data_IF_988265672911
#
_entry.id   IF_988265672911
#
_cell.length_a   1.000
_cell.length_b   1.000
_cell.length_c   1.000
_cell.angle_alpha   90.00
_cell.angle_beta   90.00
_cell.angle_gamma   90.00
#
_symmetry.space_group_name_H-M   'P 1'
#
loop_
_entity.id
_entity.type
_entity.pdbx_description
1 polymer ?
#
# COMPACT_ATOMS: atom_id res chain seq x y z
N UNK A 1 1.62 -16.50 35.74
CA UNK A 1 1.24 -16.52 34.37
C UNK A 1 -0.18 -15.82 34.74
N UNK A 2 -0.17 -14.56 34.38
CA UNK A 2 -1.44 -14.28 34.15
C UNK A 2 -2.62 -14.88 33.63
N UNK A 3 -3.91 -15.25 34.24
CA UNK A 3 -4.81 -16.20 33.56
C UNK A 3 -5.71 -15.47 33.03
N UNK A 4 -6.31 -15.25 31.97
CA UNK A 4 -7.21 -14.52 31.20
C UNK A 4 -8.78 -15.49 31.88
N UNK A 5 -8.97 -16.78 32.72
CA UNK A 5 -9.95 -17.23 33.12
C UNK A 5 -11.23 -17.54 32.21
N UNK A 6 -11.06 -17.60 31.15
CA UNK A 6 -11.53 -17.56 30.06
C UNK A 6 -11.72 -19.52 29.54
N UNK A 7 -12.41 -20.02 29.05
CA UNK A 7 -12.70 -21.23 28.23
C UNK A 7 -11.69 -21.38 26.53
N UNK A 8 -11.73 -22.46 25.93
CA UNK A 8 -11.26 -21.85 24.88
C UNK A 8 -11.79 -20.67 24.12
N UNK A 9 -10.22 -19.88 23.35
CA UNK A 9 -10.94 -18.98 22.76
C UNK A 9 -10.56 -19.61 21.09
N UNK A 10 -11.52 -18.99 20.23
CA UNK A 10 -11.73 -19.16 18.74
C UNK A 10 -11.58 -17.67 17.70
N UNK A 11 -11.91 -17.70 16.87
CA UNK A 11 -11.39 -16.99 15.72
C UNK A 11 -11.93 -15.18 16.25
N UNK A 12 -10.61 -14.98 16.84
CA UNK A 12 -10.65 -13.84 17.54
C UNK A 12 -9.64 -12.71 16.32
N UNK A 13 -10.59 -11.68 16.75
CA UNK A 13 -9.58 -10.15 15.68
C UNK A 13 -9.39 -9.00 17.03
N UNK A 14 -8.48 -8.09 16.62
CA UNK A 14 -7.71 -7.13 17.20
C UNK A 14 -8.37 -5.76 16.36
N UNK A 15 -8.07 -4.75 17.06
CA UNK A 15 -8.74 -3.38 17.20
C UNK A 15 -7.23 -3.03 15.59
N UNK A 16 -7.96 -1.81 15.00
CA UNK A 16 -6.61 -1.54 13.95
C UNK A 16 -5.80 -0.66 14.55
N UNK A 17 -6.34 0.21 16.06
CA UNK A 17 -5.45 0.84 16.48
C UNK A 17 -4.64 0.01 17.69
N UNK A 18 -4.47 -1.61 17.34
CA UNK A 18 -4.04 -2.41 18.10
C UNK A 18 -3.91 -2.50 19.76
N UNK A 19 -5.19 -2.09 20.17
CA UNK A 19 -5.54 -1.50 21.97
C UNK A 19 -6.00 -2.90 22.35
N UNK A 20 -6.99 -3.74 21.42
CA UNK A 20 -7.95 -3.92 22.16
C UNK A 20 -8.20 -5.68 20.98
N UNK A 21 -8.07 -6.83 21.61
CA UNK A 21 -8.11 -8.40 21.11
C UNK A 21 -9.52 -8.77 21.94
N UNK A 22 -10.55 -8.80 20.59
CA UNK A 22 -11.98 -9.58 21.30
C UNK A 22 -11.96 -11.10 20.94
N UNK A 23 -12.01 -11.67 22.29
CA UNK A 23 -11.54 -12.95 21.92
C UNK A 23 -13.08 -13.68 22.44
N UNK A 24 -13.74 -14.49 21.56
CA UNK A 24 -15.08 -15.10 21.77
C UNK A 24 -14.72 -16.68 22.98
N UNK A 25 -15.18 -16.40 23.81
CA UNK A 25 -15.19 -17.55 24.33
C UNK A 25 -16.50 -18.54 24.17
N UNK A 26 -16.76 -19.09 23.18
CA UNK A 26 -17.69 -20.20 22.88
C UNK A 26 -18.64 -20.96 24.19
N UNK A 27 -17.35 -21.71 24.84
CA UNK A 27 -18.24 -22.38 25.98
C UNK A 27 -18.58 -21.50 27.38
N UNK A 28 -17.90 -20.00 27.53
CA UNK A 28 -18.13 -19.42 28.68
C UNK A 28 -19.49 -18.17 28.16
N UNK A 29 -20.10 -18.27 26.79
CA UNK A 29 -20.71 -17.67 26.00
C UNK A 29 -20.75 -16.42 26.45
N UNK A 30 -19.58 -15.32 26.19
CA UNK A 30 -19.28 -14.09 26.17
C UNK A 30 -18.03 -13.69 25.27
N UNK A 31 -17.69 -12.74 24.68
CA UNK A 31 -16.65 -12.41 23.99
C UNK A 31 -15.95 -11.41 25.38
N UNK A 32 -14.48 -11.57 25.29
CA UNK A 32 -13.61 -11.30 26.40
C UNK A 32 -12.66 -9.94 25.12
N UNK A 33 -12.81 -9.07 25.72
CA UNK A 33 -12.53 -7.74 25.61
C UNK A 33 -10.99 -7.94 26.64
N UNK A 34 -9.71 -8.19 25.44
CA UNK A 34 -8.58 -7.66 26.03
C UNK A 34 -7.65 -6.69 25.97
N UNK A 35 -7.12 -6.39 26.90
CA UNK A 35 -6.23 -4.95 26.68
C UNK A 35 -4.94 -5.59 26.21
N UNK A 36 -4.24 -4.86 24.68
CA UNK A 36 -2.75 -5.95 24.61
C UNK A 36 -1.94 -5.35 25.11
N UNK A 37 -1.62 -4.12 25.85
CA UNK A 37 -0.20 -3.46 26.86
C UNK A 37 -0.60 -4.34 27.97
N UNK A 38 -1.05 -4.50 28.95
CA UNK A 38 -1.71 -5.31 30.37
C UNK A 38 -1.65 -6.79 29.97
N UNK A 39 -2.26 -6.67 28.43
CA UNK A 39 -3.02 -8.23 28.87
C UNK A 39 -3.67 -8.86 29.36
N UNK A 40 -4.48 -7.79 29.79
CA UNK A 40 -5.90 -8.15 30.66
C UNK A 40 -7.22 -7.93 30.24
N UNK A 41 -8.31 -8.87 30.69
CA UNK A 41 -9.56 -8.98 30.40
C UNK A 41 -10.13 -7.48 31.00
N UNK A 42 -10.20 -6.42 30.14
CA UNK A 42 -10.75 -5.30 30.85
C UNK A 42 -12.58 -5.25 30.78
N UNK A 43 -12.93 -6.30 29.56
CA UNK A 43 -14.61 -6.74 29.41
C UNK A 43 -15.41 -7.77 29.16
N UNK A 44 -16.14 -8.28 29.54
CA UNK A 44 -16.48 -9.06 29.13
C UNK A 44 -18.33 -9.41 28.70
N UNK A 45 -18.36 -9.59 27.63
CA UNK A 45 -19.54 -9.24 26.90
C UNK A 45 -20.59 -10.63 26.54
N UNK A 46 -21.45 -10.48 27.22
CA UNK A 46 -22.52 -11.62 27.22
C UNK A 46 -22.93 -11.41 25.73
N UNK A 47 -22.55 -11.20 24.39
CA UNK A 47 -23.18 -11.48 23.10
C UNK A 47 -24.33 -12.09 22.67
N UNK A 48 -24.13 -13.52 23.58
CA UNK A 48 -25.52 -14.40 22.87
C UNK A 48 -24.89 -16.11 23.28
N UNK A 49 -25.27 -16.60 22.77
CA UNK A 49 -24.92 -18.43 22.94
C UNK A 49 -23.62 -18.29 22.20
N UNK A 50 -22.95 -19.31 22.27
CA UNK A 50 -21.69 -19.70 21.44
C UNK A 50 -21.27 -18.82 20.75
N UNK A 51 -20.15 -17.64 21.09
CA UNK A 51 -19.96 -16.59 20.16
C UNK A 51 -18.85 -17.72 19.44
N UNK A 52 -18.74 -17.50 18.30
CA UNK A 52 -17.45 -18.26 17.89
C UNK A 52 -16.33 -17.25 17.07
N UNK A 53 -17.10 -16.29 16.11
CA UNK A 53 -16.01 -15.47 14.83
C UNK A 53 -16.81 -14.22 15.39
N UNK A 54 -15.18 -12.82 15.58
CA UNK A 54 -15.56 -11.67 15.80
C UNK A 54 -14.97 -11.41 14.46
N UNK A 55 -15.23 -10.01 14.00
CA UNK A 55 -14.80 -9.28 12.70
C UNK A 55 -14.66 -8.01 13.17
N UNK A 56 -13.58 -7.53 13.61
CA UNK A 56 -13.43 -5.89 13.82
C UNK A 56 -13.41 -5.26 11.91
N UNK A 57 -14.31 -4.09 12.28
CA UNK A 57 -14.57 -3.24 10.94
C UNK A 57 -13.16 -2.62 10.77
N UNK A 58 -12.85 -2.26 9.95
CA UNK A 58 -11.62 -1.47 9.41
C UNK A 58 -10.93 -0.39 9.65
N UNK A 59 -12.12 0.61 9.99
CA UNK A 59 -12.34 1.95 10.60
C UNK A 59 -11.96 2.01 12.08
N UNK A 60 -12.31 0.70 12.36
CA UNK A 60 -12.28 0.59 14.42
C UNK A 60 -13.51 1.26 15.28
N UNK A 61 -14.75 1.43 14.48
CA UNK A 61 -16.07 1.32 14.95
C UNK A 61 -16.28 0.35 15.54
N UNK A 62 -16.92 -0.34 14.72
CA UNK A 62 -17.69 -1.65 15.18
C UNK A 62 -16.98 -2.99 15.51
N UNK A 63 -17.59 -3.95 16.26
CA UNK A 63 -16.69 -5.48 15.89
C UNK A 63 -18.45 -6.24 15.50
N UNK A 64 -18.39 -7.41 15.12
CA UNK A 64 -19.49 -8.36 14.48
C UNK A 64 -19.29 -9.46 14.89
N UNK A 65 -20.05 -9.92 15.63
CA UNK A 65 -19.92 -11.12 16.41
C UNK A 65 -20.87 -12.17 15.99
N UNK A 66 -20.63 -13.67 15.49
CA UNK A 66 -21.18 -14.65 15.66
C UNK A 66 -21.84 -15.60 16.67
N UNK A 67 -23.04 -15.49 16.88
CA UNK A 67 -23.52 -16.53 18.04
C UNK A 67 -24.13 -17.73 17.55
N UNK A 68 -22.77 -18.66 17.26
CA UNK A 68 -23.47 -19.91 16.59
C UNK A 68 -24.68 -20.62 16.43
N UNK A 69 -25.03 -20.51 18.00
CA UNK A 69 -26.36 -21.76 18.46
C UNK A 69 -27.19 -20.61 18.71
N UNK A 70 -27.36 -18.99 18.39
CA UNK A 70 -28.23 -18.30 18.09
C UNK A 70 -28.80 -17.82 17.15
N UNK A 71 -30.12 -17.29 17.20
CA UNK A 71 -30.68 -16.76 16.37
C UNK A 71 -30.09 -15.15 15.85
N UNK A 72 -29.16 -14.66 15.94
CA UNK A 72 -28.32 -13.43 15.79
C UNK A 72 -26.99 -12.78 15.86
N UNK A 73 -26.91 -11.98 15.09
CA UNK A 73 -25.17 -11.29 15.56
C UNK A 73 -25.35 -10.60 16.18
N UNK A 74 -24.47 -10.05 17.17
CA UNK A 74 -23.84 -8.73 17.97
C UNK A 74 -23.12 -8.09 17.51
N UNK A 75 -23.44 -6.53 16.83
CA UNK A 75 -22.94 -5.37 16.71
C UNK A 75 -22.64 -4.66 17.65
N UNK A 76 -20.92 -4.42 17.84
CA UNK A 76 -20.51 -4.00 19.46
C UNK A 76 -20.32 -2.83 18.52
N UNK A 77 -20.76 -1.84 19.68
CA UNK A 77 -19.56 -0.51 19.35
C UNK A 77 -18.32 -0.49 20.14
N UNK A 78 -17.39 0.13 19.80
CA UNK A 78 -15.69 -0.40 20.05
C UNK A 78 -15.45 0.62 20.70
N UNK A 79 -15.72 2.03 21.49
CA UNK A 79 -15.85 2.86 22.08
C UNK A 79 -16.43 3.12 23.24
N UNK A 80 -17.61 2.24 23.31
CA UNK A 80 -18.54 2.07 24.53
C UNK A 80 -18.83 0.51 24.80
N UNK A 81 -18.12 -0.14 24.09
CA UNK A 81 -18.57 -2.10 24.21
C UNK A 81 -19.99 -2.29 24.60
N UNK A 82 -20.95 -1.39 24.24
CA UNK A 82 -22.40 -1.88 24.24
C UNK A 82 -22.84 -2.52 22.86
N UNK A 83 -23.78 -3.17 22.65
CA UNK A 83 -24.09 -4.23 21.49
C UNK A 83 -25.02 -4.02 20.77
N UNK A 84 -25.75 -4.09 19.85
CA UNK A 84 -27.20 -4.62 19.83
C UNK A 84 -27.05 -5.36 18.91
N UNK A 85 -28.76 -6.00 18.37
CA UNK A 85 -28.56 -7.55 18.32
C UNK A 85 -29.39 -7.14 16.46
N UNK A 86 -28.49 -8.26 15.73
CA UNK A 86 -28.66 -8.13 14.15
C UNK A 86 -29.81 -9.55 13.95
N UNK A 87 -31.21 -9.57 13.98
CA UNK A 87 -31.58 -10.88 13.80
C UNK A 87 -31.28 -11.55 12.87
N UNK A 88 -31.34 -13.08 12.74
CA UNK A 88 -30.79 -13.98 11.77
C UNK A 88 -31.88 -15.26 12.10
N UNK A 89 -32.11 -16.01 10.62
CA UNK A 89 -32.85 -17.13 11.08
C UNK A 89 -32.96 -18.23 11.34
N UNK A 90 -31.60 -18.50 11.70
CA UNK A 90 -30.62 -19.77 12.62
C UNK A 90 -29.42 -19.20 12.47
N UNK A 91 -28.57 -19.98 13.36
CA UNK A 91 -27.31 -19.84 13.85
C UNK A 91 -25.96 -19.33 12.89
N UNK A 92 -25.69 -18.14 12.96
CA UNK A 92 -24.90 -17.69 11.94
C UNK A 92 -22.83 -17.94 12.67
N UNK A 93 -22.61 -18.49 11.51
CA UNK A 93 -21.28 -18.50 11.78
C UNK A 93 -19.80 -18.12 10.87
N UNK A 94 -19.49 -18.22 9.59
CA UNK A 94 -17.97 -17.48 9.22
C UNK A 94 -19.04 -15.92 9.26
N UNK A 95 -18.20 -14.85 9.35
CA UNK A 95 -18.63 -13.59 8.95
C UNK A 95 -17.17 -13.21 7.80
N UNK A 96 -17.53 -12.15 6.91
CA UNK A 96 -16.29 -11.21 6.45
C UNK A 96 -17.13 -9.78 5.58
N UNK A 97 -16.43 -9.00 6.18
CA UNK A 97 -16.84 -8.09 5.26
C UNK A 97 -16.57 -7.81 3.64
N UNK A 98 -17.34 -7.63 2.82
CA UNK A 98 -17.32 -7.27 1.58
C UNK A 98 -16.49 -5.97 1.31
N UNK A 99 -15.54 -5.71 0.51
CA UNK A 99 -14.90 -3.99 0.89
C UNK A 99 -16.08 -3.76 -0.65
N UNK A 100 -16.68 -2.80 0.15
CA UNK A 100 -17.47 -1.96 -1.42
C UNK A 100 -16.68 -1.29 -2.09
N UNK A 101 -16.69 -1.75 -3.47
CA UNK A 101 -15.93 -1.17 -4.30
C UNK A 101 -17.12 -0.63 -5.37
N UNK A 102 -16.99 0.68 -4.39
CA UNK A 102 -17.79 1.82 -5.51
C UNK A 102 -16.84 1.48 -6.66
N UNK A 103 -17.92 1.65 -7.45
CA UNK A 103 -16.80 2.28 -9.35
C UNK A 103 -16.23 3.49 -9.24
N UNK A 104 -15.36 3.83 -8.50
CA UNK A 104 -14.71 4.79 -8.68
C UNK A 104 -14.01 5.71 -9.87
N UNK A 105 -14.76 6.22 -11.01
CA UNK A 105 -13.83 6.63 -11.88
C UNK A 105 -12.48 6.83 -11.21
N UNK A 106 -11.49 5.91 -12.47
CA UNK A 106 -10.47 5.91 -12.90
C UNK A 106 -9.94 7.54 -13.13
N UNK A 107 -9.32 8.38 -12.20
CA UNK A 107 -8.55 9.30 -13.04
C UNK A 107 -7.16 9.21 -13.48
N UNK A 108 -6.93 9.56 -14.92
CA UNK A 108 -5.51 9.56 -15.33
C UNK A 108 -4.65 10.46 -14.02
N UNK A 109 -3.54 10.07 -13.39
CA UNK A 109 -2.32 10.65 -12.67
C UNK A 109 -1.13 10.33 -13.74
N UNK A 110 -1.75 11.54 -14.73
CA UNK A 110 -0.28 11.94 -15.32
C UNK A 110 1.04 12.65 -14.63
N UNK A 111 2.07 11.47 -15.12
CA UNK A 111 3.36 11.77 -14.86
C UNK A 111 4.85 11.66 -15.68
N UNK A 112 5.50 11.99 -15.67
CA UNK A 112 6.88 12.69 -16.35
C UNK A 112 8.26 11.85 -16.18
N UNK A 113 8.81 11.37 -16.72
CA UNK A 113 9.98 10.84 -16.54
C UNK A 113 10.63 11.29 -18.28
N UNK A 114 12.30 11.93 -17.71
CA UNK A 114 13.33 12.01 -19.23
C UNK A 114 14.34 10.80 -18.78
N UNK A 115 14.15 9.89 -19.58
CA UNK A 115 14.96 8.64 -19.54
C UNK A 115 16.08 9.22 -20.60
N UNK A 116 17.45 8.22 -21.07
CA UNK A 116 18.18 8.14 -21.77
C UNK A 116 17.64 6.61 -22.62
N UNK A 117 16.58 7.24 -23.45
CA UNK A 117 16.55 5.78 -24.15
C UNK A 117 16.86 5.45 -25.32
N UNK A 118 17.82 6.15 -26.00
CA UNK A 118 18.53 5.94 -26.76
C UNK A 118 20.08 6.74 -26.85
N UNK A 119 21.38 6.56 -27.06
CA UNK A 119 22.33 7.08 -27.20
C UNK A 119 23.38 5.54 -26.25
N UNK A 120 24.76 6.45 -25.67
CA UNK A 120 25.47 5.28 -24.89
C UNK A 120 24.85 4.82 -23.56
N UNK A 121 23.99 5.31 -22.80
CA UNK A 121 23.10 5.19 -21.83
C UNK A 121 21.56 4.41 -22.19
N UNK A 122 21.32 4.14 -23.67
CA UNK A 122 20.41 3.86 -24.25
C UNK A 122 19.63 2.21 -23.34
N UNK A 123 20.57 1.38 -23.23
CA UNK A 123 19.98 0.31 -22.65
C UNK A 123 19.68 0.72 -20.93
N UNK A 124 20.16 1.22 -20.57
CA UNK A 124 20.01 1.61 -18.66
C UNK A 124 18.58 2.15 -18.51
N UNK A 125 18.45 3.49 -20.08
CA UNK A 125 16.91 4.20 -19.79
C UNK A 125 15.96 3.05 -19.94
N UNK A 126 16.25 2.56 -21.30
CA UNK A 126 15.23 0.74 -21.52
C UNK A 126 14.65 0.66 -20.38
N UNK A 127 15.73 -0.33 -19.56
CA UNK A 127 15.70 -1.03 -18.27
C UNK A 127 14.22 -0.17 -17.57
N UNK A 128 14.99 1.17 -16.90
CA UNK A 128 14.06 1.71 -16.31
C UNK A 128 12.50 1.90 -16.91
N UNK A 129 12.25 2.00 -18.08
CA UNK A 129 11.22 2.16 -18.59
C UNK A 129 10.46 1.21 -17.96
N UNK A 130 11.00 -0.22 -18.65
CA UNK A 130 10.15 -1.60 -18.60
C UNK A 130 9.73 -1.28 -16.75
N UNK A 131 10.88 -1.04 -15.96
CA UNK A 131 10.50 -1.22 -14.40
C UNK A 131 9.24 -0.03 -14.04
N UNK A 132 9.20 0.91 -14.55
CA UNK A 132 8.29 1.93 -14.41
C UNK A 132 6.88 1.32 -14.94
N UNK A 133 6.87 1.02 -16.41
CA UNK A 133 5.58 0.15 -17.22
C UNK A 133 5.47 -1.12 -16.14
N UNK A 134 6.20 -1.75 -15.91
CA UNK A 134 5.86 -3.03 -15.09
C UNK A 134 5.10 -2.48 -13.77
N UNK A 135 5.69 -1.42 -12.33
CA UNK A 135 4.82 -0.66 -11.78
C UNK A 135 3.59 -0.38 -12.46
N UNK A 136 3.19 0.54 -12.80
CA UNK A 136 1.97 1.54 -13.75
C UNK A 136 1.12 0.08 -14.04
N UNK A 137 1.54 -1.28 -14.65
CA UNK A 137 0.33 -2.37 -15.06
C UNK A 137 0.46 -3.30 -13.66
N UNK A 138 0.93 -3.37 -12.84
CA UNK A 138 0.87 -4.07 -11.61
C UNK A 138 -0.71 -3.09 -10.64
N UNK A 139 0.03 -1.74 -10.89
CA UNK A 139 -1.34 -0.60 -10.34
C UNK A 139 -2.07 -0.82 -10.74
N UNK A 140 -2.31 -1.03 -11.91
CA UNK A 140 -3.63 -0.55 -12.69
C UNK A 140 -4.23 -2.17 -12.64
N UNK A 141 -3.72 -3.46 -12.56
CA UNK A 141 -4.07 -4.49 -12.88
C UNK A 141 -4.70 -4.44 -11.06
N UNK A 142 -3.94 -4.19 -9.99
CA UNK A 142 -4.57 -4.05 -9.08
C UNK A 142 -5.53 -2.97 -8.05
N UNK A 143 -6.17 -2.18 -8.75
CA UNK A 143 -7.91 -1.64 -9.04
C UNK A 143 -6.83 0.05 -9.15
N UNK A 144 -5.83 0.10 -9.34
CA UNK A 144 -5.16 1.97 -9.59
C UNK A 144 -4.95 2.21 -7.81
N UNK A 145 -3.92 3.58 -7.61
CA UNK A 145 -4.12 4.26 -6.75
C UNK A 145 -5.55 4.70 -6.07
N UNK A 146 -5.65 4.09 -4.60
CA UNK A 146 -6.39 4.62 -4.19
C UNK A 146 -6.29 5.99 -3.10
N UNK A 147 -6.55 7.15 -3.48
CA UNK A 147 -6.25 8.75 -2.38
C UNK A 147 -7.07 9.33 -2.23
N UNK A 148 -7.35 9.69 -1.02
CA UNK A 148 -8.61 9.65 -0.56
C UNK A 148 -9.87 8.76 -0.77
N UNK A 149 -11.01 9.44 -1.64
CA UNK A 149 -11.96 8.48 -2.04
C UNK A 149 -12.01 8.40 -3.75
N UNK A 150 -10.71 8.88 -4.29
CA UNK A 150 -10.30 8.94 -5.53
C UNK A 150 -9.35 8.11 -6.24
N UNK A 151 -9.65 7.06 -6.96
CA UNK A 151 -8.96 5.95 -7.98
C UNK A 151 -7.90 6.80 -8.68
N UNK A 152 -6.68 6.72 -9.14
CA UNK A 152 -6.19 7.22 -10.06
C UNK A 152 -5.76 5.92 -10.78
N UNK A 153 -5.07 6.02 -12.05
CA UNK A 153 -4.13 4.75 -13.00
C UNK A 153 -2.92 5.67 -12.68
N UNK A 154 -1.81 5.63 -12.94
CA UNK A 154 -0.65 6.04 -13.19
C UNK A 154 -0.68 6.28 -14.61
N UNK A 155 -0.31 7.00 -15.62
CA UNK A 155 0.22 7.59 -17.01
C UNK A 155 1.03 8.06 -17.39
N UNK A 156 2.17 7.23 -17.53
CA UNK A 156 3.77 8.13 -17.86
C UNK A 156 3.78 8.22 -19.13
N UNK A 157 4.48 9.98 -19.45
CA UNK A 157 5.01 9.85 -20.42
C UNK A 157 6.58 10.34 -20.33
N UNK A 158 7.00 9.78 -21.09
CA UNK A 158 8.55 9.72 -21.49
C UNK A 158 9.32 10.51 -22.99
N UNK A 159 10.05 11.15 -22.06
CA UNK A 159 10.93 11.94 -22.92
C UNK A 159 12.22 11.25 -23.33
N UNK A 160 13.17 11.05 -24.20
CA UNK A 160 14.25 10.44 -24.78
C UNK A 160 15.25 11.43 -24.49
N UNK A 161 16.35 12.01 -23.73
CA UNK A 161 17.81 12.46 -23.50
C UNK A 161 18.80 12.22 -24.24
N UNK A 162 18.44 11.51 -25.38
CA UNK A 162 19.46 10.99 -26.14
C UNK A 162 21.22 10.52 -25.57
N UNK A 163 20.99 10.02 -23.61
CA UNK A 163 22.18 10.23 -23.02
C UNK A 163 22.71 11.30 -23.34
N UNK A 164 22.00 12.99 -23.28
CA UNK A 164 22.81 14.14 -23.21
C UNK A 164 22.15 14.84 -22.12
N UNK A 165 23.35 15.22 -21.13
CA UNK A 165 22.55 15.83 -19.75
C UNK A 165 22.12 17.01 -20.13
N UNK A 166 22.43 17.75 -21.19
CA UNK A 166 22.11 19.03 -21.24
C UNK A 166 20.72 19.17 -21.75
N UNK A 167 20.28 18.46 -22.23
CA UNK A 167 18.58 18.10 -22.29
C UNK A 167 17.73 18.01 -21.39
N UNK A 168 18.18 17.43 -20.38
CA UNK A 168 17.63 17.21 -19.31
C UNK A 168 16.61 18.19 -18.71
N UNK A 169 16.71 19.02 -18.40
CA UNK A 169 16.42 20.50 -18.05
C UNK A 169 15.21 21.03 -19.04
N UNK A 170 15.32 21.25 -20.54
CA UNK A 170 14.62 21.51 -21.28
C UNK A 170 13.04 20.22 -21.19
N UNK A 171 13.95 18.70 -21.14
CA UNK A 171 12.74 17.46 -21.60
C UNK A 171 11.77 17.90 -19.76
N UNK A 172 12.58 18.22 -19.06
CA UNK A 172 11.64 18.09 -17.46
C UNK A 172 10.84 19.42 -17.53
N UNK A 173 11.22 20.35 -18.35
CA UNK A 173 10.38 21.90 -18.41
C UNK A 173 9.14 21.76 -18.90
N UNK A 174 9.69 20.46 -20.67
CA UNK A 174 8.53 20.36 -21.18
C UNK A 174 7.35 19.16 -21.05
N UNK A 175 7.93 18.46 -20.34
CA UNK A 175 7.10 17.33 -19.06
C UNK A 175 5.73 18.55 -18.47
N UNK A 176 6.10 19.21 -17.75
CA UNK A 176 5.76 20.26 -17.20
C UNK A 176 4.69 21.17 -17.63
N UNK A 177 4.91 21.49 -18.29
CA UNK A 177 4.29 22.58 -19.42
C UNK A 177 3.42 22.22 -20.73
N UNK A 178 4.10 21.46 -21.36
CA UNK A 178 2.93 20.88 -22.67
C UNK A 178 2.11 19.95 -22.74
N UNK A 179 2.83 18.64 -21.23
CA UNK A 179 2.33 17.31 -21.13
C UNK A 179 1.30 17.52 -19.81
N UNK A 180 1.71 18.59 -19.18
CA UNK A 180 1.19 18.78 -17.89
C UNK A 180 1.19 17.62 -17.04
N UNK A 181 2.56 17.44 -16.59
CA UNK A 181 2.40 16.09 -15.59
C UNK A 181 2.38 16.56 -14.48
N UNK A 182 1.85 15.85 -14.03
CA UNK A 182 1.47 16.29 -11.59
C UNK A 182 2.29 16.11 -10.97
N UNK A 183 3.27 14.54 -11.35
CA UNK A 183 4.68 13.95 -10.71
C UNK A 183 5.58 14.07 -11.87
N UNK A 184 6.77 14.27 -11.33
CA UNK A 184 8.11 13.87 -11.72
C UNK A 184 8.40 12.56 -11.54
N UNK A 185 8.70 11.50 -12.22
CA UNK A 185 9.57 10.27 -11.87
C UNK A 185 10.75 10.62 -12.22
N UNK A 186 12.15 10.19 -10.89
CA UNK A 186 13.32 10.85 -11.11
C UNK A 186 13.44 9.33 -11.84
N UNK A 187 14.98 10.45 -12.47
CA UNK A 187 15.76 9.12 -13.35
C UNK A 187 16.85 8.24 -12.80
N UNK A 188 17.72 8.49 -13.20
CA UNK A 188 19.24 7.86 -12.44
C UNK A 188 20.50 8.64 -12.16
N UNK A 189 20.81 8.75 -11.40
CA UNK A 189 22.34 9.60 -10.68
C UNK A 189 21.97 10.89 -10.16
N UNK A 190 22.83 11.25 -8.98
CA UNK A 190 22.82 12.12 -7.97
C UNK A 190 22.71 13.73 -8.83
N UNK A 191 23.76 14.17 -9.78
CA UNK A 191 23.56 15.52 -9.94
C UNK A 191 22.13 15.52 -10.73
N UNK A 192 21.82 14.77 -11.90
CA UNK A 192 20.30 14.43 -12.61
C UNK A 192 19.24 14.80 -11.50
N UNK A 193 19.10 13.84 -10.87
CA UNK A 193 17.77 14.11 -9.72
C UNK A 193 17.94 15.62 -8.94
N UNK A 194 19.55 16.04 -8.61
CA UNK A 194 19.30 17.50 -8.09
C UNK A 194 18.48 18.60 -8.86
N UNK A 195 19.26 18.53 -10.16
CA UNK A 195 18.84 19.28 -10.95
C UNK A 195 17.55 19.28 -11.47
N UNK A 196 16.48 18.04 -11.25
CA UNK A 196 15.10 17.67 -11.80
C UNK A 196 14.38 18.12 -9.92
N UNK A 197 15.57 17.86 -8.92
CA UNK A 197 14.52 18.33 -7.95
C UNK A 197 15.02 20.39 -7.45
N UNK A 198 15.58 21.00 -8.23
CA UNK A 198 15.62 21.82 -7.94
C UNK A 198 14.44 22.65 -8.77
N UNK A 199 13.75 21.99 -9.81
CA UNK A 199 13.16 22.16 -11.04
C UNK A 199 11.55 22.01 -10.51
N UNK A 200 11.63 21.29 -9.83
CA UNK A 200 10.19 20.49 -9.05
C UNK A 200 9.62 21.50 -8.21
N UNK A 201 10.95 21.75 -7.17
CA UNK A 201 11.01 22.23 -5.73
C UNK A 201 10.25 23.81 -6.30
N UNK A 202 10.47 24.28 -7.20
CA UNK A 202 10.43 25.84 -7.33
C UNK A 202 8.71 25.65 -8.22
N UNK A 203 8.65 24.73 -8.61
CA UNK A 203 7.47 24.46 -9.08
C UNK A 203 5.94 23.80 -8.32
N UNK A 204 6.44 23.86 -6.71
CA UNK A 204 5.67 22.32 -6.09
C UNK A 204 5.09 21.52 -7.21
N UNK A 205 5.95 20.80 -7.88
CA UNK A 205 5.79 19.39 -8.35
C UNK A 205 6.62 18.22 -7.69
N UNK A 206 6.28 17.40 -6.98
CA UNK A 206 6.43 16.03 -6.78
C UNK A 206 7.18 15.65 -7.66
N UNK A 207 8.48 15.08 -7.20
CA UNK A 207 9.61 14.73 -7.39
C UNK A 207 10.12 13.15 -6.48
N UNK A 208 9.32 12.06 -7.45
CA UNK A 208 9.85 10.97 -6.33
C UNK A 208 11.22 10.58 -6.37
N UNK A 209 11.73 9.75 -4.98
CA UNK A 209 12.85 9.84 -4.49
C UNK A 209 14.30 9.50 -5.24
N UNK A 210 15.15 10.05 -5.06
CA UNK A 210 16.34 9.80 -5.68
C UNK A 210 16.85 8.54 -5.68
N UNK A 211 17.00 8.01 -7.36
CA UNK A 211 17.97 7.02 -7.44
C UNK A 211 18.95 6.89 -6.45
N UNK A 212 19.11 5.76 -5.63
CA UNK A 212 20.64 5.85 -4.93
C UNK A 212 21.07 4.99 -6.27
N UNK A 213 22.66 4.91 -6.01
CA UNK A 213 23.54 4.06 -7.12
C UNK A 213 23.23 2.56 -7.31
N UNK A 214 23.42 2.35 -8.34
CA UNK A 214 23.06 0.79 -8.80
C UNK A 214 23.12 -0.42 -7.50
N UNK A 215 22.63 -0.92 -7.15
CA UNK A 215 22.47 -1.90 -6.10
C UNK A 215 22.72 -2.93 -6.39
N UNK A 216 23.40 -3.89 -6.58
CA UNK A 216 23.76 -5.29 -6.99
C UNK A 216 22.48 -6.14 -6.66
N UNK A 217 21.36 -6.27 -7.13
CA UNK A 217 20.24 -6.79 -6.95
C UNK A 217 20.96 -8.98 -7.24
N UNK A 218 20.09 -9.40 -6.30
CA UNK A 218 20.43 -10.97 -6.09
C UNK A 218 18.42 -11.40 -5.78
N UNK A 219 17.89 -11.80 -6.34
CA UNK A 219 16.60 -12.80 -6.23
C UNK A 219 16.75 -13.57 -5.22
N UNK A 220 15.84 -13.36 -3.96
CA UNK A 220 15.59 -14.34 -2.84
C UNK A 220 14.09 -14.26 -1.72
N UNK A 221 13.68 -15.09 -1.64
CA UNK A 221 12.65 -15.26 -0.42
C UNK A 221 12.86 -14.54 0.27
N UNK A 222 13.06 -13.51 0.78
CA UNK A 222 13.29 -12.90 1.99
C UNK A 222 11.93 -11.52 1.96
N UNK A 223 11.55 -11.95 2.44
CA UNK A 223 10.02 -11.00 2.89
C UNK A 223 10.80 -9.63 3.29
N UNK A 224 10.55 -8.75 2.52
CA UNK A 224 11.23 -7.51 2.88
C UNK A 224 10.12 -6.53 2.67
N UNK A 225 9.21 -6.11 1.82
CA UNK A 225 8.61 -5.38 1.69
C UNK A 225 6.49 -5.75 2.10
N UNK A 226 5.70 -4.54 2.21
CA UNK A 226 4.20 -4.67 2.45
C UNK A 226 3.65 -4.41 1.36
N UNK A 227 4.60 -4.67 0.21
CA UNK A 227 4.14 -4.15 -1.78
C UNK A 227 3.52 -5.46 -1.82
N UNK A 228 2.71 -4.68 -3.64
CA UNK A 228 2.71 -6.44 -4.15
C UNK A 228 3.58 -7.46 -4.44
N UNK A 229 4.85 -6.58 -4.36
CA UNK A 229 5.90 -8.25 -4.78
C UNK A 229 6.33 -8.85 -3.63
N UNK A 230 6.59 -8.46 -2.33
CA UNK A 230 6.76 -8.83 -1.04
C UNK A 230 7.96 -9.36 -0.97
N UNK A 231 8.76 -9.70 -2.09
CA UNK A 231 10.13 -10.54 -2.11
C UNK A 231 10.91 -9.98 -3.40
N UNK A 232 11.98 -10.30 -3.50
CA UNK A 232 12.32 -10.05 -4.96
C UNK A 232 12.61 -11.43 -5.74
N UNK A 233 12.71 -12.32 -5.46
CA UNK A 233 11.92 -13.43 -5.96
C UNK A 233 10.55 -13.15 -6.78
N UNK A 234 9.57 -13.13 -6.27
CA UNK A 234 8.20 -12.48 -6.45
C UNK A 234 8.06 -11.59 -7.23
N UNK A 235 8.82 -10.68 -7.40
CA UNK A 235 8.35 -9.67 -8.45
C UNK A 235 9.48 -9.87 -9.65
N UNK A 236 11.06 -11.01 -9.36
CA UNK A 236 11.91 -11.68 -10.64
C UNK A 236 10.45 -12.50 -11.29
N UNK A 237 9.77 -12.93 -11.05
CA UNK A 237 8.70 -14.23 -11.36
C UNK A 237 7.82 -13.55 -11.92
N UNK A 238 7.22 -11.84 -11.69
CA UNK A 238 5.99 -11.82 -11.85
C UNK A 238 6.58 -10.38 -13.32
N UNK A 239 7.70 -10.25 -13.43
CA UNK A 239 8.46 -10.13 -14.65
C UNK A 239 8.88 -10.45 -15.51
N UNK A 240 9.47 -11.28 -15.48
CA UNK A 240 9.51 -12.61 -16.04
C UNK A 240 8.32 -13.30 -17.14
N UNK A 241 7.25 -13.46 -16.22
CA UNK A 241 5.63 -13.91 -16.80
C UNK A 241 5.25 -12.54 -17.49
N UNK A 242 5.13 -11.34 -17.44
CA UNK A 242 5.04 -10.10 -18.23
C UNK A 242 5.85 -9.88 -19.46
N UNK A 243 7.02 -10.49 -19.36
CA UNK A 243 8.29 -9.39 -20.10
C UNK A 243 9.14 -10.94 -21.06
N UNK A 244 9.00 -12.04 -20.45
CA UNK A 244 9.52 -13.72 -20.55
C UNK A 244 11.68 -13.37 -20.77
N UNK A 245 11.81 -12.23 -20.05
CA UNK A 245 13.22 -12.19 -19.27
C UNK A 245 13.47 -11.33 -17.96
N UNK A 246 14.73 -12.19 -17.46
CA UNK A 246 15.14 -11.20 -16.42
C UNK A 246 15.32 -10.11 -16.24
N UNK A 247 14.39 -9.39 -14.79
CA UNK A 247 14.78 -8.30 -14.86
C UNK A 247 16.29 -7.51 -14.57
N UNK A 248 16.49 -6.32 -14.93
CA UNK A 248 17.73 -5.75 -14.20
C UNK A 248 17.63 -5.01 -13.06
N UNK A 249 18.79 -5.01 -12.40
CA UNK A 249 18.79 -3.78 -11.54
C UNK A 249 18.17 -2.49 -11.75
N UNK A 250 18.24 -1.88 -12.79
CA UNK A 250 17.52 -1.12 -12.94
C UNK A 250 15.92 -0.73 -13.09
N UNK A 251 15.68 -1.85 -14.07
CA UNK A 251 14.70 -2.19 -13.46
C UNK A 251 13.16 -2.68 -12.53
N UNK A 252 14.21 -3.45 -11.85
CA UNK A 252 13.95 -2.86 -10.47
C UNK A 252 13.83 -1.74 -9.65
N UNK A 253 15.16 -1.04 -10.12
CA UNK A 253 15.06 0.55 -9.01
C UNK A 253 14.04 1.28 -9.36
N UNK A 254 13.46 1.27 -10.46
CA UNK A 254 12.31 2.23 -11.25
C UNK A 254 11.15 1.29 -10.95
N UNK A 255 11.07 0.43 -10.46
CA UNK A 255 9.48 -0.24 -9.86
C UNK A 255 10.01 -0.12 -8.34
N UNK A 256 10.66 0.09 -7.64
CA UNK A 256 10.73 1.13 -6.53
C UNK A 256 10.59 1.55 -5.87
N UNK A 257 11.16 2.55 -7.01
CA UNK A 257 11.16 4.32 -7.19
C UNK A 257 9.29 4.26 -7.08
N UNK A 258 8.52 3.89 -8.20
CA UNK A 258 6.95 3.67 -8.15
C UNK A 258 6.50 3.54 -6.91
N UNK A 259 6.70 2.31 -6.45
CA UNK A 259 6.10 1.56 -5.42
C UNK A 259 6.28 2.58 -4.07
N UNK A 260 7.52 3.44 -3.90
CA UNK A 260 7.82 4.14 -2.87
C UNK A 260 7.16 5.41 -3.00
N UNK A 261 6.86 5.87 -4.21
CA UNK A 261 5.89 6.91 -4.38
C UNK A 261 4.29 6.66 -4.17
N UNK A 262 3.86 5.04 -4.63
CA UNK A 262 2.46 4.43 -4.50
C UNK A 262 1.93 4.78 -2.63
N UNK A 263 3.21 4.06 -1.83
CA UNK A 263 3.46 4.20 -0.13
C UNK A 263 3.19 5.11 0.52
N UNK A 264 4.05 5.96 -0.23
CA UNK A 264 4.05 7.93 0.18
C UNK A 264 2.35 8.26 0.12
N UNK A 265 1.75 8.14 -1.50
CA UNK A 265 0.41 8.53 -1.52
C UNK A 265 -0.71 7.81 -0.36
N UNK A 266 -0.61 6.55 -0.25
CA UNK A 266 -1.49 5.46 0.97
C UNK A 266 -1.28 5.89 2.25
N UNK A 267 0.20 6.52 2.39
CA UNK A 267 0.45 6.34 3.95
C UNK A 267 -0.02 8.26 4.19
N UNK A 268 -0.09 9.26 2.85
CA UNK A 268 -1.02 10.24 3.46
C UNK A 268 -1.76 10.72 3.01
N UNK A 269 -2.42 9.77 2.09
CA UNK A 269 -4.54 9.62 2.03
C UNK A 269 -4.30 11.12 1.01
N UNK A 270 -3.29 11.24 0.78
CA UNK A 270 -3.38 12.77 -0.14
C UNK A 270 -2.80 12.71 -1.19
N UNK A 271 -2.32 13.98 -2.35
CA UNK A 271 -1.44 14.06 -3.33
C UNK A 271 -0.92 15.70 -2.90
N UNK A 272 -0.91 15.89 -1.95
CA UNK A 272 -0.27 17.49 -1.31
C UNK A 272 1.27 17.48 -1.73
N UNK A 273 1.97 17.94 -1.96
CA UNK A 273 3.39 18.73 -2.69
C UNK A 273 4.15 18.40 -1.46
N UNK A 274 3.37 18.96 -0.04
CA UNK A 274 4.44 19.48 0.87
C UNK A 274 4.53 17.83 1.79
N UNK A 275 3.45 17.36 1.85
CA UNK A 275 3.11 15.89 2.80
C UNK A 275 4.11 14.85 1.98
N UNK A 276 3.49 14.63 0.69
CA UNK A 276 4.56 13.71 0.22
C UNK A 276 5.67 13.54 -0.41
N UNK A 277 6.42 14.71 -0.83
CA UNK A 277 7.51 15.16 -0.27
C UNK A 277 8.59 15.11 0.50
N UNK A 278 7.46 15.01 1.66
CA UNK A 278 8.20 14.90 3.20
C UNK A 278 7.96 13.25 3.75
N UNK A 279 7.42 12.47 3.18
CA UNK A 279 7.07 11.13 3.09
C UNK A 279 8.64 10.44 2.36
N UNK A 280 8.38 10.96 0.91
CA UNK A 280 9.42 10.57 0.32
C UNK A 280 10.46 10.87 0.39
N UNK A 281 11.05 11.79 1.59
CA UNK A 281 12.62 12.10 2.30
C UNK A 281 12.50 11.33 3.42
N UNK A 282 11.80 10.82 4.65
CA UNK A 282 11.80 10.57 5.97
C UNK A 282 11.23 9.54 5.77
N UNK A 283 9.86 9.03 4.98
CA UNK A 283 9.53 7.69 5.08
C UNK A 283 10.11 6.15 5.32
N UNK A 284 10.30 5.50 6.26
CA UNK A 284 10.61 3.93 6.48
C UNK A 284 9.67 3.15 5.71
N UNK A 285 9.48 3.17 4.24
CA UNK A 285 9.22 2.28 3.24
C UNK A 285 9.97 0.87 3.03
N UNK A 286 9.95 0.06 3.82
CA UNK A 286 10.34 -1.39 3.92
C UNK A 286 9.72 -1.70 1.85
N UNK A 287 10.64 -2.10 1.12
CA UNK A 287 10.13 -2.48 -0.26
C UNK A 287 10.99 -3.48 -0.39
N UNK A 288 10.78 -4.45 -1.42
CA UNK A 288 11.01 -5.79 -1.82
C UNK A 288 12.46 -5.13 -2.50
N UNK A 289 12.94 -4.26 -2.81
CA UNK A 289 14.16 -3.80 -3.32
C UNK A 289 14.81 -3.00 -1.80
N UNK A 290 16.33 -3.35 -1.79
CA UNK A 290 17.27 -2.78 -0.95
C UNK A 290 17.45 -1.41 -1.11
#
# INVERSE_FOLDING_TARGET
>A
MNHLNLGPILYSDITPDQKYVLAPAPFDHQVAVIDVDSGQVIKRLVTGLNPINVLVSPEGQYAYVSNATDKHLSKIDLHTFEFTSIPTHAGPNGLAFIPEFTSSTHKKLRMGVALPLTGKEGSKGREMLRGYEYWKSTVIKGGGLLIGNQVYDPDIVYLDTESNQDKLKSLTHELLTQYQVQVLLSTYGIDTYNLEKEIADAQHIILTTSPGEEMIWNPDNTARGYDYFVTTNLYEKGYITQYNFKPSSWSALASAIGLKFQNACQTANTLDYQTITALLNNGDFHLFYP
#
